data_IF_824244457962
#
_entry.id   IF_824244457962
#
_cell.length_a   1.000
_cell.length_b   1.000
_cell.length_c   1.000
_cell.angle_alpha   90.00
_cell.angle_beta   90.00
_cell.angle_gamma   90.00
#
_symmetry.space_group_name_H-M   'P 1'
#
loop_
_entity.id
_entity.type
_entity.pdbx_description
1 polymer ?
#
# COMPACT_ATOMS: atom_id res chain seq x y z
N UNK A 1 15.78 10.10 15.89
CA UNK A 1 16.05 9.20 16.40
C UNK A 1 17.51 8.32 15.43
N UNK A 2 17.25 7.99 14.26
CA UNK A 2 18.16 8.05 12.73
C UNK A 2 18.69 8.99 12.44
N UNK A 3 18.13 10.62 12.22
CA UNK A 3 18.59 12.00 11.95
C UNK A 3 19.45 12.53 12.76
N UNK A 4 19.53 11.90 14.48
CA UNK A 4 19.92 12.50 15.47
C UNK A 4 21.26 11.59 15.76
N UNK A 5 21.29 10.49 15.17
CA UNK A 5 22.44 9.73 15.82
C UNK A 5 22.25 8.73 16.63
N UNK A 6 20.82 8.83 17.35
CA UNK A 6 20.44 7.48 18.26
C UNK A 6 20.16 6.00 17.97
N UNK A 7 19.95 5.99 16.64
CA UNK A 7 19.81 4.93 16.46
C UNK A 7 21.05 4.85 14.54
N UNK A 8 21.81 3.42 14.66
CA UNK A 8 22.27 3.56 13.28
C UNK A 8 20.94 3.13 12.05
N UNK A 9 20.07 1.83 12.16
CA UNK A 9 19.52 1.92 11.43
C UNK A 9 17.70 1.54 11.79
N UNK A 10 17.04 1.68 11.32
CA UNK A 10 15.50 1.40 11.97
C UNK A 10 14.88 0.88 10.57
N UNK A 11 13.80 -0.23 11.01
CA UNK A 11 12.77 -0.73 9.96
C UNK A 11 11.83 0.24 9.60
N UNK A 12 11.56 0.57 8.69
CA UNK A 12 10.72 1.73 7.73
C UNK A 12 10.20 1.78 6.67
N UNK A 13 9.00 2.22 6.13
CA UNK A 13 9.19 1.98 4.53
C UNK A 13 10.02 2.50 4.03
N UNK A 14 9.83 2.52 2.30
CA UNK A 14 10.99 3.21 1.32
C UNK A 14 10.13 4.25 1.42
N UNK A 15 8.84 4.99 1.23
CA UNK A 15 8.68 6.36 1.52
C UNK A 15 8.32 6.63 2.20
N UNK A 16 8.60 6.08 3.70
CA UNK A 16 9.17 7.05 4.62
C UNK A 16 10.71 7.77 4.54
N UNK A 17 11.12 7.02 4.12
CA UNK A 17 12.71 6.84 4.09
C UNK A 17 12.92 8.21 2.97
N UNK A 18 11.96 8.19 1.59
CA UNK A 18 12.32 8.97 0.69
C UNK A 18 11.99 10.01 0.92
N UNK A 19 10.49 10.21 1.81
CA UNK A 19 9.96 11.68 1.96
C UNK A 19 10.90 12.22 3.22
N UNK A 20 11.87 11.58 3.66
CA UNK A 20 12.72 12.19 4.86
C UNK A 20 14.18 12.32 4.12
N UNK A 21 14.52 12.28 3.29
CA UNK A 21 16.09 11.88 2.88
C UNK A 21 16.59 11.02 3.45
N UNK A 22 16.24 9.95 3.31
CA UNK A 22 17.39 9.07 4.39
C UNK A 22 17.83 7.96 3.28
N UNK A 23 18.65 7.32 3.71
CA UNK A 23 19.31 6.42 3.08
C UNK A 23 18.73 4.97 3.64
N UNK A 24 18.53 4.15 2.69
CA UNK A 24 17.68 2.87 2.81
C UNK A 24 18.81 1.78 1.82
N UNK A 25 18.60 0.56 2.59
CA UNK A 25 18.75 -0.38 2.35
C UNK A 25 17.44 -1.34 0.79
N UNK A 26 17.63 -2.05 0.09
CA UNK A 26 16.68 -2.11 -0.46
C UNK A 26 17.15 -3.95 -0.43
N UNK A 27 15.80 -4.41 0.25
CA UNK A 27 15.74 -5.40 0.28
C UNK A 27 15.00 -6.63 -0.62
N UNK A 28 15.36 -8.13 -0.25
CA UNK A 28 14.82 -8.47 -1.91
C UNK A 28 13.10 -8.76 -1.56
N UNK A 29 12.22 -8.64 -2.60
CA UNK A 29 10.62 -8.70 -2.53
C UNK A 29 10.30 -10.16 -1.87
N UNK A 30 11.15 -11.44 -1.82
CA UNK A 30 10.85 -12.55 -0.66
C UNK A 30 10.77 -11.92 0.45
N UNK A 31 11.08 -11.07 0.97
CA UNK A 31 11.21 -10.36 2.86
C UNK A 31 10.46 -9.39 2.66
N UNK A 32 10.47 -8.25 1.98
CA UNK A 32 10.14 -7.36 2.55
C UNK A 32 8.58 -6.62 2.17
N UNK A 33 7.72 -7.35 1.87
CA UNK A 33 6.36 -7.59 2.25
C UNK A 33 5.97 -6.73 0.92
N UNK A 34 6.28 -6.46 -0.38
CA UNK A 34 6.00 -5.26 -1.16
C UNK A 34 5.46 -6.00 -2.71
N UNK A 35 5.65 -7.40 -2.71
CA UNK A 35 4.78 -7.74 -4.07
C UNK A 35 3.84 -9.10 -3.76
N UNK A 36 3.35 -8.76 -4.51
CA UNK A 36 1.71 -9.39 -4.57
C UNK A 36 2.19 -10.84 -5.04
N UNK A 37 3.17 -11.46 -5.60
CA UNK A 37 3.46 -12.58 -5.79
C UNK A 37 3.97 -13.77 -4.72
N UNK A 38 4.46 -12.88 -3.60
CA UNK A 38 5.12 -13.30 -2.52
C UNK A 38 4.06 -13.82 -1.62
N UNK A 39 2.89 -13.36 -1.58
CA UNK A 39 1.67 -13.98 -0.61
C UNK A 39 1.90 -14.95 0.58
N UNK A 40 2.36 -16.03 -0.88
CA UNK A 40 2.18 -17.31 0.38
C UNK A 40 3.74 -17.68 1.05
N UNK A 41 4.74 -16.94 0.20
CA UNK A 41 5.83 -16.82 1.47
C UNK A 41 5.72 -16.10 2.71
N UNK A 42 5.32 -14.49 2.49
CA UNK A 42 5.09 -13.66 3.68
C UNK A 42 4.04 -14.38 4.58
N UNK A 43 3.04 -15.12 4.40
CA UNK A 43 2.20 -15.85 5.31
C UNK A 43 2.92 -17.01 6.32
N UNK A 44 4.00 -17.67 5.59
CA UNK A 44 5.20 -18.57 6.56
C UNK A 44 5.47 -17.81 7.97
N UNK A 45 5.68 -16.55 8.14
CA UNK A 45 5.69 -16.12 9.37
C UNK A 45 4.56 -15.35 9.95
N UNK A 46 4.30 -15.32 11.42
CA UNK A 46 3.17 -15.10 11.86
C UNK A 46 3.72 -14.32 13.32
N UNK A 47 3.29 -12.96 13.83
CA UNK A 47 2.96 -12.13 14.91
C UNK A 47 2.26 -12.17 15.73
N UNK A 48 2.45 -12.55 16.76
CA UNK A 48 1.68 -12.72 18.15
C UNK A 48 1.69 -11.52 18.64
N UNK A 49 0.03 -10.44 18.73
CA UNK A 49 0.54 -9.18 19.65
C UNK A 49 -0.59 -9.41 20.66
N UNK A 50 -0.77 -8.62 21.38
CA UNK A 50 -1.90 -8.60 22.75
C UNK A 50 -2.22 -7.46 22.59
N UNK A 51 -3.84 -7.82 22.94
CA UNK A 51 -4.58 -6.51 22.27
C UNK A 51 -5.99 -6.51 23.23
N UNK A 52 -5.41 -6.12 24.71
CA UNK A 52 -6.37 -6.01 25.96
C UNK A 52 -5.90 -7.24 26.58
N UNK A 53 -7.36 -8.16 27.06
CA UNK A 53 -6.84 -9.55 27.54
C UNK A 53 -6.86 -10.43 26.67
N UNK A 54 -6.74 -10.12 25.13
CA UNK A 54 -6.50 -10.94 23.83
C UNK A 54 -5.70 -11.38 23.72
N UNK A 55 -5.59 -12.23 22.60
CA UNK A 55 -4.47 -12.31 21.59
C UNK A 55 -4.56 -12.84 20.32
N UNK A 56 -3.96 -11.56 19.29
CA UNK A 56 -4.65 -11.85 17.53
C UNK A 56 -2.90 -11.84 17.16
N UNK A 57 -3.17 -13.46 15.97
CA UNK A 57 -2.29 -13.18 15.38
C UNK A 57 -2.15 -12.95 13.94
N UNK A 58 -1.27 -12.09 13.60
CA UNK A 58 -0.91 -11.56 12.25
C UNK A 58 -0.51 -12.23 11.23
N UNK A 59 -0.18 -12.62 10.31
CA UNK A 59 0.34 -13.33 9.13
C UNK A 59 0.56 -12.32 8.15
N UNK A 60 2.45 -12.62 8.00
CA UNK A 60 2.23 -12.00 6.95
C UNK A 60 1.51 -11.79 5.97
N UNK A 61 1.92 -10.61 5.14
CA UNK A 61 0.91 -10.36 3.30
C UNK A 61 1.41 -9.11 3.10
N UNK A 62 1.26 -8.94 1.82
CA UNK A 62 2.18 -7.66 0.50
C UNK A 62 1.07 -6.51 1.62
N UNK A 63 1.86 -5.80 1.34
CA UNK A 63 1.39 -3.92 1.52
C UNK A 63 0.86 -3.42 0.99
N UNK A 64 -0.48 -3.61 0.36
CA UNK A 64 -0.74 -2.84 -0.64
C UNK A 64 -2.04 -2.02 0.30
N UNK A 65 -1.90 -1.05 -0.38
CA UNK A 65 -2.71 0.10 -0.28
C UNK A 65 -4.34 0.07 -1.42
N UNK A 66 -5.46 0.21 -0.50
CA UNK A 66 -6.67 -0.17 -1.08
C UNK A 66 -7.77 0.93 -1.09
N UNK A 67 -8.83 1.97 -1.85
CA UNK A 67 -9.44 2.87 -2.05
C UNK A 67 -10.64 2.76 -2.23
N UNK A 68 -11.74 2.93 -1.83
CA UNK A 68 -12.78 2.79 -2.25
C UNK A 68 -13.53 4.42 -1.97
N UNK A 69 -14.87 4.31 -2.51
CA UNK A 69 -15.87 5.71 -2.12
C UNK A 69 -16.87 4.92 -1.73
N UNK A 70 -17.35 4.92 -0.44
CA UNK A 70 -18.50 4.20 0.34
C UNK A 70 -19.49 4.30 -0.07
N UNK A 71 -20.26 3.47 -0.29
CA UNK A 71 -21.88 3.90 -0.41
C UNK A 71 -22.83 4.61 0.44
N UNK A 72 -22.54 5.15 1.36
CA UNK A 72 -22.74 6.56 2.19
C UNK A 72 -21.99 7.87 2.02
N UNK A 73 -21.59 7.93 0.66
CA UNK A 73 -20.92 9.37 0.72
C UNK A 73 -21.94 10.21 0.43
N UNK A 74 -21.92 11.16 0.60
CA UNK A 74 -22.52 12.99 0.30
C UNK A 74 -22.46 13.14 -1.12
N UNK A 75 -21.17 12.56 -1.82
CA UNK A 75 -20.62 13.25 -2.63
C UNK A 75 -20.11 12.07 -3.96
N UNK A 76 -20.73 10.71 -3.99
CA UNK A 76 -20.08 9.63 -4.67
C UNK A 76 -19.21 10.06 -6.28
N UNK A 77 -19.96 11.16 -6.97
CA UNK A 77 -19.36 11.49 -7.92
C UNK A 77 -17.91 12.26 -7.76
N UNK A 78 -17.76 13.09 -6.51
CA UNK A 78 -16.64 13.68 -6.81
C UNK A 78 -15.62 12.88 -5.99
N UNK A 79 -16.13 11.49 -5.02
CA UNK A 79 -15.04 10.59 -4.52
C UNK A 79 -14.82 9.86 -5.55
N UNK A 80 -15.67 9.41 -6.87
CA UNK A 80 -15.22 8.66 -8.17
C UNK A 80 -14.19 9.82 -9.04
N UNK A 81 -14.58 10.56 -9.25
CA UNK A 81 -13.33 11.63 -10.33
C UNK A 81 -12.06 12.01 -8.86
N UNK A 82 -11.99 11.49 -7.66
CA UNK A 82 -10.91 11.56 -6.48
C UNK A 82 -10.07 10.11 -7.22
N UNK A 83 -10.51 9.01 -6.96
CA UNK A 83 -9.97 7.63 -7.46
C UNK A 83 -9.30 7.85 -8.63
N UNK A 84 -10.47 8.10 -9.60
CA UNK A 84 -9.80 8.29 -11.30
C UNK A 84 -8.25 9.21 -11.38
N UNK A 85 -8.17 10.27 -10.64
CA UNK A 85 -7.22 11.05 -10.39
C UNK A 85 -6.17 10.07 -9.27
N UNK A 86 -6.19 9.19 -8.75
CA UNK A 86 -5.29 8.65 -8.39
C UNK A 86 -5.04 7.32 -8.84
N UNK A 87 -5.85 6.79 -9.25
CA UNK A 87 -5.28 5.46 -10.55
C UNK A 87 -4.56 6.08 -11.65
N UNK A 88 -5.36 7.29 -12.00
CA UNK A 88 -4.68 7.79 -13.39
C UNK A 88 -3.06 8.67 -13.15
N UNK A 89 -2.51 8.56 -14.38
CA UNK A 89 -1.44 9.51 -14.65
C UNK A 89 -0.86 10.36 -13.13
N UNK A 90 -1.29 11.34 -13.10
CA UNK A 90 -1.59 12.20 -11.68
C UNK A 90 -1.41 11.47 -10.49
N UNK A 91 -1.99 10.38 -10.13
CA UNK A 91 -1.94 9.78 -8.68
C UNK A 91 -0.74 8.96 -9.10
N UNK A 92 -0.19 8.22 -10.28
CA UNK A 92 0.83 7.29 -9.99
C UNK A 92 1.98 8.34 -9.80
N UNK A 93 2.53 9.40 -10.65
CA UNK A 93 3.28 10.20 -10.34
C UNK A 93 3.87 10.70 -8.98
N UNK A 94 2.68 11.21 -8.51
CA UNK A 94 2.71 11.63 -7.20
C UNK A 94 3.19 10.86 -5.87
N UNK A 95 2.63 9.46 -6.31
CA UNK A 95 2.94 8.00 -5.51
C UNK A 95 4.46 7.72 -5.87
N UNK A 96 4.89 7.89 -6.87
CA UNK A 96 6.51 7.39 -7.25
C UNK A 96 7.55 7.90 -6.82
N UNK A 97 7.26 9.55 -6.77
CA UNK A 97 7.83 10.48 -6.46
C UNK A 97 7.87 10.53 -4.97
N UNK A 98 6.79 9.86 -4.24
CA UNK A 98 6.77 10.60 -2.63
C UNK A 98 7.31 8.93 -1.96
N UNK A 99 8.52 7.82 -3.00
CA UNK A 99 9.22 6.67 -2.40
C UNK A 99 7.82 5.50 -2.43
N UNK A 100 6.55 5.66 -3.14
CA UNK A 100 5.40 4.25 -2.94
C UNK A 100 4.98 4.04 -4.40
N UNK A 101 5.74 2.82 -4.66
CA UNK A 101 5.25 2.64 -6.56
C UNK A 101 4.24 1.58 -6.14
N UNK A 102 3.40 2.65 -7.48
CA UNK A 102 2.08 1.87 -7.49
C UNK A 102 1.96 1.05 -8.21
N UNK A 103 0.71 -0.07 -8.06
CA UNK A 103 0.42 -1.02 -8.67
C UNK A 103 -0.20 -0.22 -10.37
N UNK A 104 0.56 -0.90 -11.03
CA UNK A 104 0.03 -0.32 -12.72
C UNK A 104 -0.47 -1.94 -13.80
N UNK A 105 -1.76 -2.00 -14.02
CA UNK A 105 -3.13 -0.95 -13.58
C UNK A 105 -3.05 -1.58 -12.38
N UNK A 106 -3.73 -0.45 -11.38
CA UNK A 106 -4.71 -0.93 -10.41
C UNK A 106 -5.23 -1.77 -10.15
N UNK A 107 -5.56 -2.74 -9.07
CA UNK A 107 -6.71 -3.58 -9.09
C UNK A 107 -7.67 -3.16 -8.84
N UNK A 108 -8.75 -3.37 -9.54
CA UNK A 108 -10.48 -3.38 -9.37
C UNK A 108 -11.16 -4.47 -9.25
N UNK A 109 -11.99 -4.54 -7.76
CA UNK A 109 -12.95 -5.61 -7.28
C UNK A 109 -14.08 -5.50 -6.91
N UNK A 110 -14.70 -6.08 -7.42
CA UNK A 110 -16.32 -6.37 -6.46
C UNK A 110 -17.03 -5.40 -7.54
N UNK A 111 -17.86 -4.11 -7.10
CA UNK A 111 -18.74 -3.62 -8.48
C UNK A 111 -18.19 -2.38 -8.44
N UNK A 112 -16.91 -2.23 -9.62
CA UNK A 112 -16.18 -1.25 -10.05
C UNK A 112 -17.24 -0.45 -11.08
N UNK A 113 -17.43 0.59 -10.73
CA UNK A 113 -17.94 1.42 -11.59
C UNK A 113 -17.67 1.86 -13.02
N UNK A 114 -18.50 2.11 -14.24
CA UNK A 114 -17.52 1.64 -15.30
C UNK A 114 -16.95 2.70 -15.67
N UNK A 115 -16.88 3.96 -15.23
CA UNK A 115 -15.41 5.23 -15.73
C UNK A 115 -14.32 4.75 -14.64
N UNK A 116 -14.48 3.88 -14.05
CA UNK A 116 -12.92 3.32 -13.56
C UNK A 116 -12.60 2.02 -14.30
N UNK A 117 -13.63 1.15 -14.73
CA UNK A 117 -12.99 -0.03 -15.76
C UNK A 117 -12.25 -0.13 -16.26
N UNK A 118 -11.35 1.03 -17.66
CA UNK A 118 -10.68 1.48 -18.29
C UNK A 118 -9.46 1.72 -17.89
N UNK A 119 -8.91 2.30 -16.10
CA UNK A 119 -7.78 2.08 -15.46
C UNK A 119 -7.37 1.64 -14.59
N UNK A 120 -8.24 0.42 -14.38
CA UNK A 120 -7.98 -0.76 -13.74
C UNK A 120 -8.33 -2.17 -14.28
N UNK A 121 -7.66 -3.23 -13.16
CA UNK A 121 -7.46 -4.47 -13.95
C UNK A 121 -8.64 -5.07 -13.04
N UNK A 122 -9.74 -5.25 -13.83
CA UNK A 122 -11.08 -6.12 -12.91
C UNK A 122 -10.34 -7.35 -12.77
N UNK A 123 -10.58 -7.77 -11.13
CA UNK A 123 -10.20 -8.89 -10.80
C UNK A 123 -11.81 -9.96 -10.43
N UNK A 124 -11.54 -11.32 -10.65
CA UNK A 124 -12.77 -11.83 -9.76
C UNK A 124 -12.79 -11.79 -8.84
#
# INVERSE_FOLDING_TARGET
>A
MVKSGDLDYAWEYRSVAVQNDLLFIELPEEIDLSAVEFAENYATVQTEAKKGDGTTLYAGAPIVYGVTVPKIAKHPNLGLEFVEMLVGATGQEILERDGQPPIMPAGGYGSVPAGLEPLVAVKA
#
